data_IF_183368601943
#
_entry.id   IF_183368601943
#
_cell.length_a   1.000
_cell.length_b   1.000
_cell.length_c   1.000
_cell.angle_alpha   90.00
_cell.angle_beta   90.00
_cell.angle_gamma   90.00
#
_symmetry.space_group_name_H-M   'P 1'
#
loop_
_entity.id
_entity.type
_entity.pdbx_description
1 polymer ?
#
# COMPACT_ATOMS: atom_id res chain seq x y z
N UNK A 1 12.41 6.93 4.79
CA UNK A 1 11.92 5.66 5.31
C UNK A 1 12.27 4.50 4.72
N UNK A 2 13.45 3.69 5.08
CA UNK A 2 14.16 2.17 4.63
C UNK A 2 13.23 1.33 4.74
N UNK A 3 12.60 0.68 4.09
CA UNK A 3 11.04 -0.15 3.52
C UNK A 3 11.07 -0.59 2.70
N UNK A 4 11.13 -2.07 2.39
CA UNK A 4 10.68 -3.22 1.13
C UNK A 4 9.47 -2.97 1.31
N UNK A 5 8.77 -3.07 2.16
CA UNK A 5 7.64 -3.27 2.28
C UNK A 5 6.23 -2.21 2.55
N UNK A 6 5.66 -1.50 2.73
CA UNK A 6 4.32 -0.77 3.28
C UNK A 6 3.23 -1.29 3.37
N UNK A 7 2.53 -1.53 4.54
CA UNK A 7 1.22 -1.67 4.33
C UNK A 7 0.22 -1.13 5.14
N UNK A 8 -1.02 -0.61 4.24
CA UNK A 8 -1.66 0.13 5.02
C UNK A 8 -2.95 -0.49 5.79
N UNK A 9 -2.63 -0.76 7.11
CA UNK A 9 -4.00 -1.50 7.93
C UNK A 9 -5.01 -0.40 8.15
N UNK A 10 -6.65 -0.57 7.78
CA UNK A 10 -7.41 0.21 7.35
C UNK A 10 -8.58 -0.20 7.74
N UNK A 11 -9.72 0.57 8.57
CA UNK A 11 -11.12 0.08 8.93
C UNK A 11 -11.90 0.98 8.14
N UNK A 12 -13.34 0.58 7.40
CA UNK A 12 -14.24 0.78 6.78
C UNK A 12 -15.64 1.39 7.47
N UNK A 13 -15.34 1.53 8.66
CA UNK A 13 -16.37 2.21 9.55
C UNK A 13 -15.94 3.39 10.00
N UNK A 14 -14.41 3.80 9.50
CA UNK A 14 -14.70 5.43 10.29
C UNK A 14 -13.74 6.03 8.89
N UNK A 15 -14.67 7.07 8.35
CA UNK A 15 -14.14 8.07 7.21
C UNK A 15 -12.73 8.51 7.49
N UNK A 16 -12.26 9.14 8.58
CA UNK A 16 -11.02 9.65 8.65
C UNK A 16 -9.79 8.54 8.45
N UNK A 17 -10.41 7.35 8.69
CA UNK A 17 -9.11 6.33 8.32
C UNK A 17 -9.16 5.95 6.71
N UNK A 18 -9.72 6.23 6.21
CA UNK A 18 -9.80 5.53 4.66
C UNK A 18 -9.43 7.30 4.29
N UNK A 19 -9.70 8.32 4.38
CA UNK A 19 -8.92 9.50 3.74
C UNK A 19 -7.50 9.66 3.91
N UNK A 20 -6.71 9.14 5.29
CA UNK A 20 -5.79 9.13 5.32
C UNK A 20 -5.15 7.60 4.87
N UNK A 21 -6.18 6.64 4.35
CA UNK A 21 -5.41 5.74 3.97
C UNK A 21 -4.60 6.05 2.01
N UNK A 22 -5.87 6.90 1.50
CA UNK A 22 -5.69 7.41 0.06
C UNK A 22 -4.71 8.26 0.26
N UNK A 23 -5.37 9.24 1.45
CA UNK A 23 -3.71 10.35 1.40
C UNK A 23 -2.32 9.84 1.21
N UNK A 24 -2.63 8.97 1.73
CA UNK A 24 -0.93 8.25 2.36
C UNK A 24 -0.26 7.47 0.88
N UNK A 25 -1.36 6.74 0.29
CA UNK A 25 -1.11 5.99 -1.39
C UNK A 25 -0.70 6.89 -2.35
N UNK A 26 -1.60 8.34 -2.20
CA UNK A 26 -1.29 8.98 -3.20
C UNK A 26 0.15 9.54 -3.25
N UNK A 27 1.01 9.69 -1.84
CA UNK A 27 2.29 10.29 -1.89
C UNK A 27 3.35 9.24 -2.46
N UNK A 28 2.76 7.63 -2.85
CA UNK A 28 3.68 6.71 -3.20
C UNK A 28 3.59 7.05 -5.07
N UNK A 29 2.17 7.15 -4.97
CA UNK A 29 1.85 7.23 -6.69
C UNK A 29 2.58 8.60 -7.91
N UNK A 30 2.62 9.43 -6.88
CA UNK A 30 3.02 10.62 -7.66
C UNK A 30 4.92 11.15 -7.26
N UNK A 31 5.26 10.62 -6.86
CA UNK A 31 6.96 10.30 -6.77
C UNK A 31 7.69 9.36 -7.84
N UNK A 32 8.52 9.82 -8.84
CA UNK A 32 9.06 8.58 -9.01
C UNK A 32 9.88 8.69 -7.70
N UNK A 33 10.17 7.88 -7.08
CA UNK A 33 11.42 7.23 -6.24
C UNK A 33 12.00 7.96 -5.22
N UNK A 34 11.47 9.34 -4.69
CA UNK A 34 11.66 9.86 -4.18
C UNK A 34 11.59 9.20 -2.13
N UNK A 35 10.97 8.28 -2.20
CA UNK A 35 11.03 7.16 -1.71
C UNK A 35 11.82 6.30 -1.72
N UNK A 36 12.38 5.70 -2.61
CA UNK A 36 13.40 4.88 -3.38
C UNK A 36 14.37 5.39 -2.74
N UNK A 37 15.22 4.53 -1.49
CA UNK A 37 15.77 5.11 -0.43
C UNK A 37 16.97 4.50 -1.06
N UNK A 38 18.00 5.33 -1.39
CA UNK A 38 19.28 5.32 -1.76
C UNK A 38 20.21 4.17 -1.17
N UNK A 39 19.63 3.88 -0.13
CA UNK A 39 20.33 3.05 0.05
C UNK A 39 19.56 1.38 0.25
N UNK A 40 18.71 1.33 -0.72
CA UNK A 40 18.01 -0.29 -0.59
C UNK A 40 18.75 -0.61 -1.79
N UNK A 41 19.72 0.04 -3.19
CA UNK A 41 20.39 -0.55 -4.06
C UNK A 41 21.88 -1.43 -3.06
N UNK A 42 22.03 -1.17 -1.82
CA UNK A 42 23.14 -1.51 -0.98
C UNK A 42 22.90 -3.06 -0.47
N UNK A 43 21.65 -3.56 -0.59
CA UNK A 43 21.28 -5.22 0.64
C UNK A 43 20.87 -6.23 -0.66
N UNK A 44 21.87 -6.38 -1.43
CA UNK A 44 21.66 -7.88 -2.26
C UNK A 44 20.55 -7.90 -3.52
N UNK A 45 20.20 -8.91 -3.62
CA UNK A 45 19.26 -9.52 -5.18
C UNK A 45 17.72 -8.85 -4.75
N UNK A 46 17.21 -8.18 -4.03
CA UNK A 46 16.38 -7.89 -3.90
C UNK A 46 15.65 -6.63 -5.24
N UNK A 47 14.65 -6.81 -6.14
CA UNK A 47 14.30 -5.95 -6.76
C UNK A 47 14.36 -4.07 -6.21
N UNK A 48 14.75 -3.38 -6.70
CA UNK A 48 14.50 -1.93 -6.08
C UNK A 48 13.26 -1.18 -6.00
N UNK A 49 12.49 -2.00 -6.08
CA UNK A 49 10.83 -1.72 -5.91
C UNK A 49 10.32 -2.02 -4.83
N UNK A 50 9.49 -0.72 -4.09
CA UNK A 50 8.98 -0.96 -2.62
C UNK A 50 7.61 -1.67 -3.24
N UNK A 51 7.21 -2.33 -2.39
CA UNK A 51 5.74 -3.49 -2.40
C UNK A 51 5.12 -2.41 -1.38
N UNK A 52 3.47 -2.27 -1.84
CA UNK A 52 2.64 -1.48 -1.22
C UNK A 52 1.56 -2.44 -1.02
N UNK A 53 0.90 -2.21 0.10
CA UNK A 53 -0.56 -3.03 0.31
C UNK A 53 -1.21 -2.35 0.89
N UNK A 54 -2.98 -3.12 0.96
CA UNK A 54 -4.00 -1.94 1.65
C UNK A 54 -4.31 -3.09 2.07
N UNK A 55 -4.71 -3.13 3.94
CA UNK A 55 -5.18 -4.22 4.10
C UNK A 55 -6.51 -4.31 4.84
N UNK A 56 -7.23 -4.87 5.53
CA UNK A 56 -8.68 -4.58 6.50
C UNK A 56 -10.06 -4.30 5.73
N UNK A 57 -11.04 -3.56 6.59
CA UNK A 57 -11.94 -3.83 5.60
C UNK A 57 -12.30 -2.98 4.75
N UNK A 58 -11.93 -1.97 4.66
CA UNK A 58 -11.57 -1.30 3.65
C UNK A 58 -11.24 -1.92 1.88
N UNK A 59 -10.13 -2.02 2.58
CA UNK A 59 -9.09 -3.34 0.90
C UNK A 59 -10.32 -3.98 0.72
N UNK A 60 -11.03 -4.93 1.45
CA UNK A 60 -12.58 -5.70 1.20
C UNK A 60 -13.44 -4.69 0.22
N UNK A 61 -14.16 -3.48 0.80
CA UNK A 61 -15.30 -2.88 0.23
C UNK A 61 -14.70 -1.84 -0.81
N UNK A 62 -13.44 -1.49 -0.99
CA UNK A 62 -12.80 -0.47 -2.08
C UNK A 62 -11.69 -1.63 -2.98
N UNK A 63 -11.86 -2.55 -3.29
CA UNK A 63 -10.70 -3.54 -3.93
C UNK A 63 -10.28 -3.18 -5.06
N UNK A 64 -11.45 -3.19 -6.10
CA UNK A 64 -11.40 -2.84 -7.53
C UNK A 64 -11.61 -1.18 -7.23
N UNK A 65 -11.69 -0.68 -6.65
CA UNK A 65 -11.16 1.18 -6.95
C UNK A 65 -9.97 1.52 -6.17
N UNK A 66 -9.49 0.31 -5.55
CA UNK A 66 -8.30 1.10 -4.62
C UNK A 66 -7.07 0.37 -6.48
N UNK A 67 -7.06 -0.32 -6.98
CA UNK A 67 -6.25 -1.29 -7.96
C UNK A 67 -6.48 0.60 -9.05
N UNK A 68 -7.78 0.40 -9.55
CA UNK A 68 -8.28 1.95 -10.55
C UNK A 68 -7.38 3.08 -10.25
N UNK A 69 -7.45 3.55 -9.01
CA UNK A 69 -7.29 4.79 -8.22
C UNK A 69 -5.97 4.90 -7.61
N UNK A 70 -5.17 3.65 -7.48
CA UNK A 70 -3.72 3.58 -7.09
C UNK A 70 -2.95 2.56 -7.58
N UNK A 71 -2.56 2.88 -9.14
CA UNK A 71 -2.10 1.76 -9.37
C UNK A 71 -0.74 0.98 -8.97
N UNK A 72 -0.44 1.92 -7.78
CA UNK A 72 0.82 1.82 -7.05
C UNK A 72 0.85 0.57 -5.90
N UNK A 73 -0.39 0.30 -6.11
CA UNK A 73 -0.66 -0.71 -5.13
C UNK A 73 -0.64 -1.62 -5.71
N UNK A 74 0.26 -2.54 -5.12
CA UNK A 74 0.83 -4.34 -5.91
C UNK A 74 -0.32 -5.22 -4.93
N UNK A 75 -0.75 -5.05 -3.88
CA UNK A 75 -1.19 -5.70 -2.66
C UNK A 75 -2.93 -5.26 -1.95
N UNK A 76 -4.05 -6.18 -2.20
CA UNK A 76 -5.08 -5.81 -1.46
C UNK A 76 -5.74 -7.20 -1.21
N UNK A 77 -5.48 -7.08 0.49
CA UNK A 77 -6.24 -8.10 1.30
C UNK A 77 -7.75 -7.74 2.38
N UNK A 78 -8.53 -8.41 2.73
CA UNK A 78 -9.86 -8.04 3.47
C UNK A 78 -9.41 -8.75 4.54
N UNK A 79 -10.24 -8.64 5.66
CA UNK A 79 -10.23 -9.90 7.05
C UNK A 79 -10.88 -11.09 6.83
N UNK A 80 -11.35 -10.99 5.78
CA UNK A 80 -12.07 -12.40 5.21
C UNK A 80 -11.71 -13.12 4.21
N UNK A 81 -9.84 -12.80 4.08
CA UNK A 81 -9.37 -13.52 3.28
C UNK A 81 -8.38 -14.67 3.60
N UNK A 82 -8.54 -15.21 4.87
CA UNK A 82 -8.17 -16.28 5.18
C UNK A 82 -8.79 -17.47 5.39
N UNK A 83 -9.16 -18.75 4.28
CA UNK A 83 -10.22 -19.48 4.54
C UNK A 83 -9.18 -20.54 5.12
N UNK A 84 -9.74 -21.48 5.95
CA UNK A 84 -9.42 -23.02 6.61
C UNK A 84 -9.37 -23.84 5.80
#
# INVERSE_FOLDING_TARGET
>A
KAADIVLFNTCSVRQHAEDKVWSQIGKYGKAPTRFADANLSSRGDYPNKKIIGVIGCMAQNYKDEIFKRAPVVDIVCGPSNIDN
#
